data_IF_020252205870
#
_entry.id   IF_020252205870
#
_cell.length_a   1.000
_cell.length_b   1.000
_cell.length_c   1.000
_cell.angle_alpha   90.00
_cell.angle_beta   90.00
_cell.angle_gamma   90.00
#
_symmetry.space_group_name_H-M   'P 1'
#
loop_
_entity.id
_entity.type
_entity.pdbx_description
1 polymer ?
#
# COMPACT_ATOMS: atom_id res chain seq x y z
N UNK A 1 -38.67 4.40 -1.60
CA UNK A 1 -38.04 4.13 -3.65
C UNK A 1 -36.75 4.92 -3.29
N UNK A 2 -36.79 6.23 -3.38
CA UNK A 2 -35.74 7.12 -3.75
C UNK A 2 -34.35 6.85 -3.19
N UNK A 3 -34.21 5.98 -1.79
CA UNK A 3 -32.70 5.57 -1.45
C UNK A 3 -32.42 4.51 -2.14
N UNK A 4 -33.07 3.71 -2.41
CA UNK A 4 -33.17 2.09 -3.06
C UNK A 4 -32.30 2.59 -4.13
N UNK A 5 -33.02 3.40 -5.31
CA UNK A 5 -32.73 4.14 -6.66
C UNK A 5 -31.18 4.78 -6.58
N UNK A 6 -31.09 5.54 -5.51
CA UNK A 6 -29.49 6.62 -5.45
C UNK A 6 -28.67 5.36 -4.58
N UNK A 7 -29.14 4.14 -3.99
CA UNK A 7 -27.79 3.07 -3.44
C UNK A 7 -27.22 2.35 -4.75
N UNK A 8 -28.63 1.81 -5.28
CA UNK A 8 -28.27 0.90 -7.18
C UNK A 8 -27.10 1.88 -8.06
N UNK A 9 -28.04 3.39 -8.08
CA UNK A 9 -27.08 4.48 -9.04
C UNK A 9 -25.24 4.00 -8.06
N UNK A 10 -25.15 4.14 -7.09
CA UNK A 10 -24.36 4.56 -6.70
C UNK A 10 -23.23 3.23 -6.77
N UNK A 11 -23.70 1.75 -6.57
CA UNK A 11 -23.56 0.43 -6.49
C UNK A 11 -23.08 0.14 -8.17
N UNK A 12 -23.87 0.43 -8.77
CA UNK A 12 -23.04 0.36 -10.06
C UNK A 12 -22.14 0.83 -10.62
N UNK A 13 -22.20 2.28 -10.48
CA UNK A 13 -20.91 3.41 -10.40
C UNK A 13 -19.46 2.67 -9.58
N UNK A 14 -19.78 2.51 -8.62
CA UNK A 14 -18.65 1.22 -8.09
C UNK A 14 -18.14 0.33 -8.27
N UNK A 15 -19.18 -0.73 -8.70
CA UNK A 15 -19.07 -2.15 -9.21
C UNK A 15 -17.94 -1.93 -10.26
N UNK A 16 -18.34 -1.25 -11.62
CA UNK A 16 -18.21 -0.72 -12.76
C UNK A 16 -16.74 0.11 -12.57
N UNK A 17 -16.59 0.85 -11.92
CA UNK A 17 -15.22 1.40 -11.53
C UNK A 17 -14.21 0.80 -10.99
N UNK A 18 -14.66 -0.34 -9.97
CA UNK A 18 -13.51 -1.31 -9.44
C UNK A 18 -13.21 -2.13 -10.32
N UNK A 19 -13.73 -2.61 -11.82
CA UNK A 19 -13.33 -2.94 -12.28
C UNK A 19 -12.18 -2.40 -13.39
N UNK A 20 -12.25 -1.45 -13.40
CA UNK A 20 -11.33 -0.34 -14.10
C UNK A 20 -10.01 0.14 -13.85
N UNK A 21 -10.39 -0.09 -12.61
CA UNK A 21 -9.12 0.34 -11.29
C UNK A 21 -8.97 1.93 -11.70
N UNK A 22 -7.27 1.97 -10.49
CA UNK A 22 -6.81 3.27 -10.96
C UNK A 22 -7.74 4.56 -10.72
N UNK A 23 -6.99 5.69 -11.60
CA UNK A 23 -8.06 6.83 -11.80
C UNK A 23 -9.29 6.73 -12.27
N UNK A 24 -9.94 5.77 -12.78
CA UNK A 24 -11.23 5.49 -13.48
C UNK A 24 -11.98 5.34 -12.16
N UNK A 25 -11.48 4.66 -10.82
CA UNK A 25 -12.45 4.33 -9.88
C UNK A 25 -12.65 5.83 -9.01
N UNK A 26 -11.98 6.84 -9.01
CA UNK A 26 -12.07 8.16 -8.53
C UNK A 26 -13.24 8.71 -9.08
N UNK A 27 -12.77 9.23 -10.97
CA UNK A 27 -13.41 9.77 -11.47
C UNK A 27 -14.78 8.96 -12.00
N UNK A 28 -15.09 7.69 -11.88
CA UNK A 28 -16.37 7.07 -12.16
C UNK A 28 -17.19 7.64 -10.00
N UNK A 29 -16.27 7.12 -9.47
CA UNK A 29 -17.42 8.22 -8.21
C UNK A 29 -17.10 9.51 -8.05
N UNK A 30 -16.98 10.14 -8.36
CA UNK A 30 -17.10 11.78 -8.91
C UNK A 30 -18.16 11.82 -9.56
N UNK A 31 -18.36 11.15 -10.43
CA UNK A 31 -19.63 11.34 -11.74
C UNK A 31 -20.72 10.81 -10.97
N UNK A 32 -20.95 9.44 -9.92
CA UNK A 32 -21.53 9.17 -9.07
C UNK A 32 -22.16 10.66 -8.15
N UNK A 33 -21.65 11.15 -7.63
CA UNK A 33 -21.81 12.14 -6.88
C UNK A 33 -22.20 13.21 -7.72
N UNK A 34 -22.20 13.31 -8.71
CA UNK A 34 -22.73 14.98 -9.05
C UNK A 34 -24.32 14.52 -9.96
N UNK A 35 -24.26 12.90 -10.04
CA UNK A 35 -25.76 12.46 -10.43
C UNK A 35 -26.55 12.69 -8.93
N UNK A 36 -26.18 12.30 -7.78
CA UNK A 36 -26.74 12.54 -6.56
C UNK A 36 -27.36 13.50 -6.16
N UNK A 37 -26.35 14.27 -6.44
CA UNK A 37 -26.29 16.15 -5.65
C UNK A 37 -27.00 17.18 -7.29
N UNK A 38 -27.19 16.70 -8.66
CA UNK A 38 -28.02 17.09 -9.34
C UNK A 38 -29.46 16.66 -9.70
N UNK A 39 -29.59 15.78 -9.69
CA UNK A 39 -30.32 14.80 -10.31
C UNK A 39 -31.54 14.38 -9.20
N UNK A 40 -30.90 14.24 -8.07
CA UNK A 40 -31.51 13.81 -6.84
C UNK A 40 -31.84 14.67 -5.88
N UNK A 41 -31.23 16.20 -6.13
CA UNK A 41 -31.09 17.30 -5.19
C UNK A 41 -30.60 16.63 -3.31
N UNK A 42 -29.64 15.85 -3.22
CA UNK A 42 -29.03 15.74 -2.12
C UNK A 42 -28.34 16.72 -1.90
N UNK A 43 -28.14 16.94 -0.35
CA UNK A 43 -27.53 18.05 0.09
C UNK A 43 -25.91 17.91 0.27
N UNK A 44 -24.85 18.37 -1.22
CA UNK A 44 -23.72 18.03 -1.01
C UNK A 44 -22.90 18.03 0.51
N UNK A 45 -22.19 16.94 1.61
CA UNK A 45 -21.65 16.59 2.26
C UNK A 45 -20.68 17.25 2.39
N UNK A 46 -19.49 17.81 3.48
CA UNK A 46 -18.73 18.41 3.38
C UNK A 46 -17.34 17.50 3.30
N UNK A 47 -16.62 18.20 1.98
CA UNK A 47 -15.40 17.75 1.55
C UNK A 47 -14.39 17.03 2.48
N UNK A 48 -13.59 16.21 2.43
CA UNK A 48 -13.12 15.07 3.13
C UNK A 48 -11.73 15.77 2.70
N UNK A 49 -11.48 17.09 3.01
CA UNK A 49 -10.07 18.38 3.12
C UNK A 49 -9.19 17.34 3.87
N UNK A 50 -9.13 17.54 4.91
CA UNK A 50 -8.26 17.04 5.83
C UNK A 50 -7.50 15.86 5.55
N UNK A 51 -8.83 15.02 5.13
CA UNK A 51 -7.93 13.46 4.55
C UNK A 51 -7.41 13.53 3.26
N UNK A 52 -7.57 14.73 2.31
CA UNK A 52 -7.01 14.75 0.83
C UNK A 52 -5.51 15.09 1.28
N UNK A 53 -5.69 16.41 2.37
CA UNK A 53 -4.11 16.70 2.87
C UNK A 53 -3.20 16.03 3.72
N UNK A 54 -3.52 15.09 4.10
CA UNK A 54 -3.33 14.18 4.82
C UNK A 54 -2.23 12.93 3.85
N UNK A 55 -3.20 12.65 3.48
CA UNK A 55 -2.47 11.77 1.36
C UNK A 55 -1.52 12.48 1.15
N UNK A 56 -1.63 14.11 0.79
CA UNK A 56 -0.67 14.61 -0.21
C UNK A 56 0.43 14.52 0.79
N UNK A 57 0.43 15.07 1.96
CA UNK A 57 1.55 14.72 2.69
C UNK A 57 2.47 13.76 3.16
N UNK A 58 1.95 12.46 3.10
CA UNK A 58 2.53 11.39 2.98
C UNK A 58 3.51 10.95 1.56
N UNK A 59 2.42 10.81 0.96
CA UNK A 59 2.94 10.78 -0.39
C UNK A 59 3.91 11.49 -1.11
N UNK A 60 3.87 12.96 -0.26
CA UNK A 60 5.10 14.56 -0.64
C UNK A 60 5.95 13.71 -0.08
N UNK A 61 6.39 13.17 1.23
CA UNK A 61 6.90 11.91 1.98
C UNK A 61 8.09 10.91 1.32
N UNK A 62 6.70 10.37 1.00
CA UNK A 62 7.50 8.92 0.54
C UNK A 62 8.37 9.46 -0.88
N UNK A 63 7.69 10.09 -1.76
CA UNK A 63 8.24 10.55 -3.11
C UNK A 63 9.23 11.34 -2.55
N UNK A 64 10.00 12.13 -1.70
CA UNK A 64 11.28 12.65 -1.37
C UNK A 64 11.96 11.67 -0.97
N UNK A 65 11.47 10.55 -0.09
CA UNK A 65 12.34 9.61 0.84
C UNK A 65 12.96 8.91 -0.63
N UNK A 66 12.34 8.75 -1.38
CA UNK A 66 12.40 7.97 -2.87
C UNK A 66 13.67 8.56 -3.71
N UNK A 67 13.24 9.76 -3.95
CA UNK A 67 13.90 10.56 -4.63
C UNK A 67 15.67 10.96 -4.69
N UNK A 68 15.32 11.24 -2.90
CA UNK A 68 16.71 11.40 -2.28
C UNK A 68 17.84 10.00 -2.31
N UNK A 69 17.35 8.78 -2.87
CA UNK A 69 17.96 8.03 -2.35
C UNK A 69 17.89 7.30 -0.56
N UNK A 70 16.89 7.74 0.00
CA UNK A 70 17.01 6.98 1.28
C UNK A 70 16.27 6.17 1.06
N UNK A 71 15.30 5.19 0.64
CA UNK A 71 15.09 3.67 0.46
C UNK A 71 16.15 3.15 0.49
N UNK A 72 17.42 3.38 -1.10
CA UNK A 72 18.49 2.60 -0.87
C UNK A 72 19.23 2.51 -0.09
N UNK A 73 19.35 3.11 1.26
CA UNK A 73 20.38 3.21 2.26
C UNK A 73 19.49 2.77 3.57
N UNK A 74 18.36 2.32 3.46
CA UNK A 74 17.58 1.46 4.52
C UNK A 74 17.34 0.16 3.63
N UNK A 75 17.59 -0.13 2.31
CA UNK A 75 17.95 -1.67 1.92
C UNK A 75 19.09 -2.10 2.02
N UNK A 76 20.11 -0.72 2.14
CA UNK A 76 21.69 -1.44 2.55
C UNK A 76 21.90 -1.45 3.93
N UNK A 77 20.87 -1.19 4.72
CA UNK A 77 21.05 -1.69 6.54
C UNK A 77 20.45 -2.69 6.20
N UNK A 78 19.36 -3.00 5.46
CA UNK A 78 18.64 -4.26 6.10
C UNK A 78 19.14 -5.54 5.50
N UNK A 79 19.73 -5.45 4.06
CA UNK A 79 20.56 -6.18 3.63
C UNK A 79 21.71 -6.95 4.50
N UNK A 80 22.31 -5.59 5.28
CA UNK A 80 23.59 -6.03 6.24
C UNK A 80 23.10 -6.51 7.29
N UNK A 81 21.99 -6.10 8.03
CA UNK A 81 21.45 -7.06 9.09
C UNK A 81 21.05 -8.71 8.75
N UNK A 82 20.40 -8.94 7.76
CA UNK A 82 19.90 -10.00 6.97
C UNK A 82 21.27 -11.13 6.98
N UNK A 83 22.21 -10.58 6.48
CA UNK A 83 23.45 -11.03 6.06
C UNK A 83 24.53 -11.17 7.30
N UNK A 84 24.31 -10.45 8.38
CA UNK A 84 25.02 -10.72 9.80
C UNK A 84 24.49 -12.08 10.57
N UNK A 85 22.84 -12.46 10.43
CA UNK A 85 22.50 -13.60 11.19
C UNK A 85 21.79 -14.03 10.60
N UNK A 86 22.64 -14.64 9.43
CA UNK A 86 22.03 -15.55 8.76
C UNK A 86 21.32 -16.88 9.08
N UNK A 87 21.65 -17.81 10.31
CA UNK A 87 20.69 -18.88 10.68
C UNK A 87 19.22 -18.68 11.02
N UNK A 88 19.40 -17.40 11.46
CA UNK A 88 17.61 -16.65 12.07
C UNK A 88 17.00 -15.90 10.72
N UNK A 89 17.35 -15.77 9.42
CA UNK A 89 16.72 -15.27 8.32
C UNK A 89 15.15 -15.22 8.67
N UNK A 90 14.57 -16.63 8.78
CA UNK A 90 13.25 -16.86 8.89
C UNK A 90 12.55 -16.14 10.03
N UNK A 91 13.11 -15.69 10.82
CA UNK A 91 12.51 -14.99 11.95
C UNK A 91 13.03 -13.36 11.20
N UNK A 92 14.04 -12.98 11.44
CA UNK A 92 15.29 -11.56 11.56
C UNK A 92 14.37 -10.69 10.31
N UNK A 93 13.70 -11.54 8.66
CA UNK A 93 13.47 -11.26 7.47
C UNK A 93 11.88 -10.61 8.30
N UNK A 94 10.93 -11.00 8.43
CA UNK A 94 9.91 -10.49 9.08
C UNK A 94 9.94 -9.12 9.58
N UNK A 95 10.54 -9.50 10.85
CA UNK A 95 10.69 -7.96 11.33
C UNK A 95 11.66 -7.07 10.45
N UNK A 96 12.67 -7.38 9.75
CA UNK A 96 12.88 -6.08 9.42
C UNK A 96 11.93 -6.13 8.36
N UNK A 97 11.42 -6.36 7.03
CA UNK A 97 9.88 -6.22 6.44
C UNK A 97 9.19 -5.02 7.45
N UNK A 98 8.46 -5.39 8.56
CA UNK A 98 7.96 -5.06 9.66
C UNK A 98 8.64 -3.69 9.89
N UNK A 99 9.54 -3.55 10.15
CA UNK A 99 10.06 -1.98 10.50
C UNK A 99 10.14 -1.07 9.28
N UNK A 100 10.67 -1.66 7.80
CA UNK A 100 10.88 -0.81 6.74
C UNK A 100 9.37 -0.57 6.21
N UNK A 101 8.21 -1.15 6.77
CA UNK A 101 6.82 -0.89 6.25
C UNK A 101 6.13 0.08 6.85
N UNK A 102 6.44 0.33 8.31
CA UNK A 102 6.31 1.30 9.17
C UNK A 102 7.12 2.40 8.69
N UNK A 103 8.35 2.41 8.58
CA UNK A 103 9.69 3.56 8.12
C UNK A 103 8.89 4.49 6.83
N UNK A 104 8.64 3.09 5.43
CA UNK A 104 8.00 3.78 4.10
C UNK A 104 6.42 4.06 3.90
N UNK A 105 5.56 3.96 5.34
CA UNK A 105 3.86 4.11 5.19
C UNK A 105 3.35 3.52 4.44
N UNK A 106 4.25 2.32 3.56
CA UNK A 106 3.63 1.43 2.24
C UNK A 106 4.11 -0.12 2.79
N UNK A 107 2.89 -1.17 2.36
CA UNK A 107 3.22 -2.67 2.30
C UNK A 107 4.04 -3.04 1.03
N UNK A 108 4.07 -1.91 0.16
CA UNK A 108 4.74 -2.33 -1.39
C UNK A 108 6.34 -2.25 -1.01
N UNK A 109 6.63 -1.98 -0.17
CA UNK A 109 7.93 -1.90 0.21
C UNK A 109 9.04 -3.59 0.56
N UNK A 110 7.41 -4.67 0.45
CA UNK A 110 7.95 -5.97 0.34
C UNK A 110 8.56 -6.64 -1.09
N UNK A 111 8.08 -5.76 -1.48
CA UNK A 111 8.56 -5.97 -3.22
C UNK A 111 10.45 -6.10 -3.35
N UNK A 112 10.60 -4.87 -2.87
CA UNK A 112 12.17 -4.56 -3.13
C UNK A 112 12.81 -5.42 -2.07
N UNK A 113 12.62 -6.36 -1.09
CA UNK A 113 13.09 -6.75 -0.33
C UNK A 113 13.38 -8.25 -0.42
N UNK A 114 12.07 -8.86 -1.05
CA UNK A 114 12.09 -10.23 -1.33
C UNK A 114 13.19 -10.35 -2.10
N UNK A 115 13.32 -10.42 -3.05
CA UNK A 115 14.58 -10.52 -3.47
C UNK A 115 16.08 -10.52 -2.78
N UNK A 116 16.24 -10.03 -1.87
CA UNK A 116 17.35 -9.71 -1.31
C UNK A 116 17.24 -11.12 0.01
N UNK A 117 16.11 -11.24 0.75
CA UNK A 117 15.67 -12.07 1.78
C UNK A 117 16.06 -13.61 0.85
N UNK A 118 15.61 -13.86 -0.54
CA UNK A 118 15.77 -14.71 -1.24
C UNK A 118 17.58 -15.30 -1.05
N UNK A 119 18.03 -13.91 -1.73
CA UNK A 119 19.89 -14.18 -2.14
C UNK A 119 20.38 -14.62 -0.94
N UNK A 120 19.78 -14.33 0.67
CA UNK A 120 20.50 -14.64 1.48
C UNK A 120 20.09 -15.84 2.14
N UNK A 121 18.31 -16.42 1.75
CA UNK A 121 18.56 -17.65 2.12
C UNK A 121 18.98 -18.76 1.30
N UNK A 122 18.96 -18.66 0.18
CA UNK A 122 19.71 -19.61 -0.79
C UNK A 122 20.92 -19.62 -0.31
N UNK A 123 21.75 -18.71 -0.49
CA UNK A 123 23.34 -18.83 0.08
C UNK A 123 23.83 -19.44 1.45
N UNK A 124 22.88 -19.25 2.17
CA UNK A 124 23.14 -20.04 3.24
C UNK A 124 22.28 -21.55 3.68
N UNK A 125 21.52 -21.92 2.71
CA UNK A 125 21.24 -23.19 2.37
C UNK A 125 20.04 -23.55 3.09
N UNK A 126 19.14 -22.13 3.40
CA UNK A 126 17.49 -22.33 4.02
C UNK A 126 16.68 -22.10 3.22
N UNK A 127 15.58 -22.55 2.82
CA UNK A 127 14.40 -22.52 2.06
C UNK A 127 13.53 -21.60 2.29
N UNK A 128 13.47 -21.11 0.95
CA UNK A 128 13.20 -19.29 1.45
C UNK A 128 11.49 -19.14 1.21
N UNK A 129 11.17 -20.38 1.21
CA UNK A 129 9.50 -20.40 1.18
C UNK A 129 8.77 -19.79 2.35
N UNK A 130 9.41 -20.07 3.34
CA UNK A 130 9.24 -19.81 5.19
C UNK A 130 10.01 -17.86 5.50
N UNK A 131 11.03 -17.81 5.36
CA UNK A 131 10.82 -16.15 5.42
C UNK A 131 10.34 -15.10 4.46
N UNK A 132 9.79 -15.86 3.62
CA UNK A 132 9.47 -15.30 2.54
C UNK A 132 7.72 -14.57 2.46
N UNK A 133 7.26 -16.00 2.66
CA UNK A 133 5.87 -15.82 3.38
C UNK A 133 5.67 -15.20 4.85
N UNK A 134 6.25 -15.10 5.65
CA UNK A 134 6.58 -14.21 6.74
C UNK A 134 6.79 -12.97 6.83
N UNK A 135 7.61 -12.47 6.04
CA UNK A 135 7.77 -11.13 5.50
C UNK A 135 6.54 -10.77 4.67
N UNK A 136 5.55 -11.25 3.54
CA UNK A 136 4.39 -10.59 3.20
C UNK A 136 3.69 -10.31 4.24
N UNK A 137 3.48 -11.38 5.40
CA UNK A 137 2.53 -10.82 6.27
C UNK A 137 3.10 -9.97 6.96
N UNK A 138 4.53 -9.85 7.42
CA UNK A 138 5.19 -8.63 7.99
C UNK A 138 4.61 -7.15 7.49
N UNK A 139 5.18 -7.17 6.17
CA UNK A 139 4.31 -6.04 5.59
C UNK A 139 2.62 -5.47 5.09
N UNK A 140 2.36 -6.30 5.90
CA UNK A 140 0.58 -5.85 5.60
C UNK A 140 0.64 -5.48 6.96
N UNK A 141 1.20 -5.12 8.25
CA UNK A 141 0.94 -4.04 9.31
C UNK A 141 0.24 -3.31 9.19
#
# INVERSE_FOLDING_TARGET
>A
MEFAIQLIIILICLFYGARKGGIALGLLGGIGLVILVFVFHLQPGKPPVDVMLVIIAVVAASATLQASGGLDVMLQIAEKLLRRNPKYVSIVAPFVTCTLTILCGTGHVVYTILPIIYDVAIKNNIRPERPMAASSIGAQM
#
